data_IF_984503430720
#
_entry.id   IF_984503430720
#
_cell.length_a   1.000
_cell.length_b   1.000
_cell.length_c   1.000
_cell.angle_alpha   90.00
_cell.angle_beta   90.00
_cell.angle_gamma   90.00
#
_symmetry.space_group_name_H-M   'P 1'
#
loop_
_entity.id
_entity.type
_entity.pdbx_description
1 polymer ?
#
# COMPACT_ATOMS: atom_id res chain seq x y z
N UNK A 1 22.73 9.47 14.13
CA UNK A 1 22.39 10.61 13.53
C UNK A 1 20.84 10.37 14.20
N UNK A 2 20.48 11.63 14.57
CA UNK A 2 19.00 11.93 14.82
C UNK A 2 18.64 12.44 13.51
N UNK A 3 17.10 11.79 13.46
CA UNK A 3 16.23 11.67 12.57
C UNK A 3 14.98 13.13 13.10
N UNK A 4 15.31 14.19 12.42
CA UNK A 4 14.52 15.11 12.40
C UNK A 4 13.20 14.98 12.22
N UNK A 5 12.13 14.84 13.86
CA UNK A 5 10.54 14.50 13.75
C UNK A 5 10.14 15.69 13.72
N UNK A 6 9.51 16.57 12.96
CA UNK A 6 8.92 17.35 13.01
C UNK A 6 7.77 16.98 14.18
N UNK A 7 7.88 17.73 15.31
CA UNK A 7 7.10 18.03 15.86
C UNK A 7 5.91 18.88 16.12
N UNK A 8 4.76 19.02 15.70
CA UNK A 8 3.31 19.71 15.60
C UNK A 8 2.86 19.98 16.92
N UNK A 9 2.74 20.82 17.91
CA UNK A 9 2.05 21.05 18.72
C UNK A 9 0.77 21.50 18.40
N UNK A 10 -0.44 21.07 18.71
CA UNK A 10 -2.22 20.65 18.81
C UNK A 10 -2.70 20.79 19.68
N UNK A 11 -3.72 22.08 20.64
CA UNK A 11 -4.44 21.78 21.23
C UNK A 11 -4.69 20.79 21.94
N UNK A 12 -5.32 20.72 23.23
CA UNK A 12 -5.83 19.87 24.29
C UNK A 12 -4.53 19.00 24.88
N UNK A 13 -3.06 19.03 24.84
CA UNK A 13 -2.32 18.22 25.70
C UNK A 13 -2.23 16.98 25.29
N UNK A 14 -2.75 16.26 23.72
CA UNK A 14 -2.12 15.29 23.39
C UNK A 14 -0.98 15.86 22.35
N UNK A 15 0.32 14.87 22.39
CA UNK A 15 1.31 15.29 21.29
C UNK A 15 1.02 14.25 20.38
N UNK A 16 0.77 15.28 18.58
CA UNK A 16 0.22 14.42 17.52
C UNK A 16 1.74 14.49 16.49
N UNK A 17 1.92 13.15 16.55
CA UNK A 17 3.55 13.43 15.67
C UNK A 17 2.81 13.33 13.94
N UNK A 18 3.60 13.86 13.50
CA UNK A 18 3.06 13.88 11.58
C UNK A 18 4.81 13.45 11.38
N UNK A 19 4.74 12.52 10.33
CA UNK A 19 5.60 12.06 9.21
C UNK A 19 5.36 11.91 7.82
N UNK A 20 6.41 12.20 7.24
CA UNK A 20 6.28 11.76 5.93
C UNK A 20 6.12 9.85 5.88
N UNK A 21 5.40 9.34 5.35
CA UNK A 21 5.42 8.13 4.75
C UNK A 21 6.34 7.80 4.78
N UNK A 22 7.49 8.12 3.62
CA UNK A 22 8.70 7.47 3.54
C UNK A 22 9.53 7.26 4.85
N UNK A 23 9.75 7.69 5.86
CA UNK A 23 10.25 8.04 7.01
C UNK A 23 10.00 7.13 7.58
N UNK A 24 8.64 6.23 8.15
CA UNK A 24 8.46 5.27 8.41
C UNK A 24 8.08 3.97 7.89
N UNK A 25 8.33 4.10 7.05
CA UNK A 25 7.94 2.78 5.75
C UNK A 25 8.74 2.47 4.98
N UNK A 26 8.68 1.17 4.71
CA UNK A 26 8.97 0.43 3.04
C UNK A 26 8.29 0.94 2.48
N UNK A 27 8.41 2.05 0.90
CA UNK A 27 7.87 1.97 0.22
C UNK A 27 7.94 0.99 -1.27
N UNK A 28 7.52 0.18 -1.87
CA UNK A 28 8.10 -0.17 -3.07
C UNK A 28 7.11 -0.47 -4.25
N UNK A 29 7.45 -0.34 -5.43
CA UNK A 29 6.46 -0.09 -6.44
C UNK A 29 6.30 -1.42 -6.89
N UNK A 30 5.19 -1.80 -7.24
CA UNK A 30 4.81 -3.07 -8.03
C UNK A 30 5.47 -3.59 -9.50
N UNK A 31 5.86 -4.55 -9.61
CA UNK A 31 6.55 -4.90 -10.91
C UNK A 31 6.02 -4.89 -11.99
N UNK A 32 6.56 -4.38 -13.25
CA UNK A 32 6.08 -4.52 -14.98
C UNK A 32 5.99 -6.00 -15.12
N UNK A 33 4.85 -6.38 -15.25
CA UNK A 33 4.71 -7.88 -15.59
C UNK A 33 5.37 -8.62 -16.93
N UNK A 34 5.49 -7.53 -17.69
CA UNK A 34 6.23 -7.91 -19.38
C UNK A 34 7.51 -8.14 -19.43
N UNK A 35 8.45 -7.71 -18.26
CA UNK A 35 9.75 -7.40 -18.19
C UNK A 35 10.22 -8.98 -17.02
N UNK A 36 9.27 -9.66 -16.43
CA UNK A 36 9.64 -10.53 -16.09
C UNK A 36 9.08 -11.81 -16.40
N UNK A 37 8.97 -11.97 -17.52
CA UNK A 37 8.26 -12.85 -18.92
C UNK A 37 9.30 -13.31 -18.73
N UNK A 38 9.46 -14.89 -18.82
CA UNK A 38 10.70 -15.99 -19.72
C UNK A 38 10.36 -15.57 -21.51
N UNK A 39 11.99 -15.54 -21.66
CA UNK A 39 12.34 -15.42 -23.12
C UNK A 39 11.91 -17.55 -23.81
N UNK A 40 12.11 -18.21 -22.85
CA UNK A 40 11.65 -19.74 -22.95
C UNK A 40 10.54 -19.94 -21.90
N UNK A 41 9.87 -20.42 -22.73
CA UNK A 41 8.72 -20.56 -21.79
C UNK A 41 9.18 -22.16 -20.94
N UNK A 42 9.44 -23.20 -20.90
CA UNK A 42 10.23 -24.06 -20.13
C UNK A 42 11.60 -23.04 -19.20
N UNK A 43 11.86 -22.16 -19.11
CA UNK A 43 12.80 -21.54 -17.69
C UNK A 43 11.28 -20.84 -17.13
N UNK A 44 10.35 -20.68 -17.19
CA UNK A 44 9.23 -19.98 -16.53
C UNK A 44 8.92 -20.79 -14.94
N UNK A 45 8.26 -19.88 -14.28
CA UNK A 45 7.40 -20.57 -13.22
C UNK A 45 6.52 -19.88 -12.80
N UNK A 46 5.29 -20.48 -13.18
CA UNK A 46 3.92 -19.73 -12.36
C UNK A 46 3.73 -19.48 -11.16
N UNK A 47 3.48 -17.81 -10.87
CA UNK A 47 3.31 -16.70 -9.61
C UNK A 47 1.93 -16.36 -9.85
N UNK A 48 0.84 -16.67 -9.04
CA UNK A 48 -0.29 -15.77 -8.45
C UNK A 48 0.14 -14.53 -8.51
N UNK A 49 -1.09 -13.56 -8.98
CA UNK A 49 -0.85 -12.07 -8.74
C UNK A 49 -1.85 -11.37 -8.20
N UNK A 50 -1.90 -10.44 -7.53
CA UNK A 50 -2.91 -9.49 -6.47
C UNK A 50 -3.32 -8.98 -7.72
N UNK A 51 -4.38 -8.40 -8.08
CA UNK A 51 -5.55 -7.92 -8.54
C UNK A 51 -6.43 -6.60 -7.94
N UNK A 52 -6.87 -5.80 -8.62
CA UNK A 52 -7.77 -4.77 -8.36
C UNK A 52 -9.19 -5.39 -7.90
N UNK A 53 -9.62 -6.35 -8.59
CA UNK A 53 -10.51 -7.12 -8.31
C UNK A 53 -10.68 -8.17 -7.41
N UNK A 54 -9.96 -8.77 -6.89
CA UNK A 54 -9.79 -9.59 -5.46
C UNK A 54 -9.97 -8.57 -4.84
N UNK A 55 -9.36 -7.39 -4.13
CA UNK A 55 -9.31 -6.31 -3.42
C UNK A 55 -10.99 -5.97 -3.46
N UNK A 56 -11.49 -5.41 -4.81
CA UNK A 56 -12.63 -5.01 -4.55
C UNK A 56 -13.90 -5.92 -4.30
N UNK A 57 -13.86 -7.08 -4.84
CA UNK A 57 -14.55 -8.24 -4.25
C UNK A 57 -14.31 -8.56 -2.71
N UNK A 58 -13.08 -8.72 -2.24
CA UNK A 58 -12.93 -8.97 -0.76
C UNK A 58 -13.89 -7.74 -0.29
N UNK A 59 -13.98 -6.36 -0.26
CA UNK A 59 -14.54 -5.34 0.40
C UNK A 59 -15.75 -5.56 0.26
N UNK A 60 -16.33 -6.05 -0.65
CA UNK A 60 -17.83 -6.47 -0.72
C UNK A 60 -18.41 -7.72 -0.02
N UNK A 61 -17.20 -8.32 0.41
CA UNK A 61 -17.40 -9.81 0.86
C UNK A 61 -17.84 -11.08 0.12
N UNK A 62 -17.39 -10.76 -1.31
CA UNK A 62 -16.92 -12.11 -2.13
C UNK A 62 -15.24 -12.77 -2.04
N UNK A 63 -15.61 -13.89 -1.89
CA UNK A 63 -14.31 -14.33 -1.43
C UNK A 63 -14.03 -15.70 -2.34
N UNK A 64 -14.90 -15.80 -3.21
CA UNK A 64 -14.53 -16.84 -4.56
C UNK A 64 -14.39 -16.06 -5.53
N UNK A 65 -13.21 -15.79 -6.11
CA UNK A 65 -12.79 -15.38 -7.13
C UNK A 65 -12.11 -15.78 -7.86
N UNK A 66 -11.38 -16.10 -8.71
CA UNK A 66 -10.14 -16.43 -9.78
C UNK A 66 -9.16 -15.89 -9.88
N UNK A 67 -7.89 -17.01 -9.12
CA UNK A 67 -6.55 -16.05 -8.84
C UNK A 67 -5.95 -16.39 -10.21
N UNK A 68 -5.46 -15.19 -11.04
CA UNK A 68 -4.52 -15.17 -12.47
C UNK A 68 -3.50 -15.16 -11.88
N UNK A 69 -2.34 -15.93 -13.08
CA UNK A 69 -1.13 -16.59 -12.90
C UNK A 69 -0.26 -15.75 -13.92
N UNK A 70 0.87 -15.31 -13.72
CA UNK A 70 1.78 -15.07 -14.43
C UNK A 70 3.21 -15.68 -14.41
N UNK A 71 3.47 -16.07 -16.02
CA UNK A 71 4.82 -17.11 -16.03
C UNK A 71 5.73 -15.93 -15.96
N UNK A 72 6.59 -16.35 -14.63
CA UNK A 72 8.13 -15.57 -14.24
C UNK A 72 9.47 -16.47 -14.81
N UNK A 73 10.28 -15.34 -15.28
CA UNK A 73 11.65 -16.31 -15.52
C UNK A 73 12.09 -16.38 -14.00
N UNK A 74 12.30 -18.01 -13.89
CA UNK A 74 13.00 -18.74 -12.65
C UNK A 74 14.14 -17.48 -12.38
N UNK A 75 15.16 -16.46 -13.35
CA UNK A 75 16.31 -15.60 -12.59
C UNK A 75 15.78 -14.47 -12.35
N UNK A 76 14.73 -14.00 -12.14
CA UNK A 76 14.10 -12.61 -11.57
C UNK A 76 13.06 -13.12 -10.69
N UNK A 77 12.78 -14.34 -10.13
CA UNK A 77 12.12 -14.34 -9.40
C UNK A 77 12.75 -13.85 -7.80
N UNK A 78 13.70 -13.80 -7.73
CA UNK A 78 14.68 -12.61 -5.96
C UNK A 78 14.05 -11.52 -6.50
N UNK A 79 13.72 -11.30 -7.82
CA UNK A 79 13.67 -9.16 -7.98
C UNK A 79 12.03 -9.34 -8.07
N UNK A 80 10.93 -10.15 -7.39
CA UNK A 80 9.81 -10.01 -7.27
C UNK A 80 9.45 -8.88 -6.20
N UNK A 81 8.05 -8.21 -6.58
CA UNK A 81 7.49 -7.75 -5.10
C UNK A 81 6.49 -8.28 -4.51
N UNK A 82 6.95 -9.05 -3.79
CA UNK A 82 5.53 -10.34 -3.44
C UNK A 82 4.77 -9.65 -2.19
N UNK A 83 3.78 -9.98 -2.13
CA UNK A 83 2.78 -9.49 -0.62
C UNK A 83 2.82 -10.66 0.39
N UNK A 84 3.26 -9.73 1.50
CA UNK A 84 3.03 -10.08 2.78
C UNK A 84 2.07 -9.80 3.52
N UNK A 85 1.61 -10.82 4.75
CA UNK A 85 0.58 -10.47 5.75
C UNK A 85 1.06 -9.12 6.35
N UNK A 86 -0.18 -8.43 6.59
CA UNK A 86 0.07 -7.20 7.01
C UNK A 86 0.25 -6.15 6.90
N UNK A 87 0.76 -6.29 5.16
CA UNK A 87 1.74 -5.45 4.32
C UNK A 87 0.48 -4.81 3.76
N UNK A 88 0.70 -3.22 3.13
CA UNK A 88 -0.37 -2.15 2.77
C UNK A 88 -0.01 -2.04 1.10
N UNK A 89 -0.99 -2.45 -0.03
CA UNK A 89 -1.39 -2.03 -1.16
C UNK A 89 -2.05 -0.97 -1.32
N UNK A 90 -1.88 -0.01 -2.20
CA UNK A 90 -2.21 0.96 -2.75
C UNK A 90 -2.54 1.01 -4.33
N UNK A 91 -3.57 1.37 -5.10
CA UNK A 91 -3.46 1.27 -5.87
C UNK A 91 -3.81 3.09 -6.77
N UNK A 92 -2.91 2.67 -7.73
CA UNK A 92 -2.28 3.89 -8.40
C UNK A 92 -3.21 4.60 -9.59
N UNK A 93 -4.10 3.74 -10.12
CA UNK A 93 -4.64 4.20 -11.58
C UNK A 93 -6.32 4.11 -11.35
N UNK A 94 -7.13 2.85 -11.05
CA UNK A 94 -7.95 2.76 -11.09
C UNK A 94 -8.72 2.63 -9.41
N UNK A 95 -7.59 1.95 -8.75
CA UNK A 95 -8.16 2.03 -6.99
C UNK A 95 -7.37 2.76 -6.20
N UNK A 96 -7.90 4.19 -6.44
CA UNK A 96 -6.96 4.79 -5.31
C UNK A 96 -7.45 4.76 -3.67
N UNK A 97 -7.03 3.26 -3.08
CA UNK A 97 -7.82 3.03 -2.03
C UNK A 97 -6.37 1.96 -1.17
N UNK A 98 -6.39 2.33 0.04
CA UNK A 98 -5.53 1.18 0.70
C UNK A 98 -5.94 -0.01 1.26
N UNK A 99 -5.63 -1.37 0.91
CA UNK A 99 -5.49 -2.37 1.34
C UNK A 99 -4.91 -2.75 2.24
N UNK A 100 -5.44 -3.44 3.46
CA UNK A 100 -4.51 -4.36 4.39
C UNK A 100 -4.60 -5.91 3.44
N UNK A 101 -3.21 -6.38 3.74
CA UNK A 101 -2.97 -7.91 2.96
C UNK A 101 -3.14 -8.80 3.72
N UNK A 102 -4.25 -9.78 4.09
CA UNK A 102 -4.32 -10.90 4.48
C UNK A 102 -3.22 -11.60 4.10
N UNK A 103 -3.46 -13.05 4.73
CA UNK A 103 -2.73 -14.12 4.96
C UNK A 103 -2.61 -14.96 3.28
N UNK A 104 -4.36 -15.09 3.06
CA UNK A 104 -4.89 -15.35 1.38
C UNK A 104 -3.84 -14.86 0.39
N UNK A 105 -3.63 -13.62 0.56
CA UNK A 105 -2.88 -13.08 -0.16
C UNK A 105 -1.09 -13.10 -0.40
N UNK A 106 -0.83 -13.81 0.24
CA UNK A 106 0.94 -14.04 0.86
C UNK A 106 1.73 -14.99 -0.38
N UNK A 107 2.57 -14.23 -0.87
CA UNK A 107 3.22 -14.71 -2.20
C UNK A 107 2.61 -13.95 -3.51
N UNK A 108 1.54 -13.65 -3.54
CA UNK A 108 1.06 -12.81 -4.86
C UNK A 108 1.99 -12.47 -4.94
N UNK A 109 2.13 -11.79 -6.37
CA UNK A 109 3.17 -10.89 -7.09
C UNK A 109 2.20 -9.78 -7.05
N UNK A 110 2.67 -8.58 -7.06
CA UNK A 110 2.16 -7.23 -6.55
C UNK A 110 2.79 -6.26 -8.09
N UNK A 111 1.73 -6.30 -8.76
CA UNK A 111 1.99 -5.24 -10.58
C UNK A 111 2.17 -4.38 -10.37
N UNK A 112 2.45 -3.59 -11.28
CA UNK A 112 3.16 -1.84 -11.08
C UNK A 112 2.06 -1.30 -10.99
N UNK A 113 0.64 -1.74 -11.17
CA UNK A 113 -0.54 -0.91 -11.04
C UNK A 113 -0.98 -0.51 -9.74
N UNK A 114 -0.17 -1.14 -8.75
CA UNK A 114 -0.12 -0.76 -7.51
C UNK A 114 1.64 -0.19 -6.65
N UNK A 115 1.38 0.21 -5.52
CA UNK A 115 2.76 0.18 -4.60
C UNK A 115 2.59 -0.62 -3.39
N UNK A 116 3.37 -1.64 -2.88
CA UNK A 116 3.26 -1.95 -1.43
C UNK A 116 3.32 -0.39 -0.04
N UNK A 117 3.35 -1.13 0.74
CA UNK A 117 3.75 -0.38 2.03
C UNK A 117 4.09 -1.65 3.20
N UNK A 118 5.69 -1.12 3.49
CA UNK A 118 5.67 -2.08 5.04
C UNK A 118 5.80 -1.17 5.81
N UNK A 119 5.56 -0.97 7.32
CA UNK A 119 5.70 0.10 8.26
C UNK A 119 6.84 -0.75 9.19
N UNK A 120 7.66 0.18 9.69
CA UNK A 120 8.77 0.02 10.46
C UNK A 120 7.89 -0.58 12.07
N UNK A 121 8.45 -1.52 12.90
CA UNK A 121 7.44 -2.43 13.42
C UNK A 121 7.01 -1.31 14.84
N UNK A 122 5.71 -1.53 14.85
CA UNK A 122 5.75 -0.48 16.49
C UNK A 122 4.96 0.95 16.16
N UNK A 123 5.52 1.32 14.76
CA UNK A 123 4.84 2.90 14.71
C UNK A 123 3.83 2.94 13.92
N UNK A 124 3.26 2.09 12.92
CA UNK A 124 1.92 2.31 12.58
C UNK A 124 0.97 0.79 12.64
N UNK A 125 0.09 0.55 12.82
CA UNK A 125 -1.04 -0.13 12.59
C UNK A 125 -1.65 -0.01 11.56
N UNK A 126 -1.60 -1.03 10.47
CA UNK A 126 -1.97 -1.63 8.92
C UNK A 126 -3.22 -0.86 9.09
N UNK A 127 -4.24 -1.43 9.74
CA UNK A 127 -5.49 -1.57 9.47
C UNK A 127 -6.11 0.11 10.04
N UNK A 128 -5.23 1.09 10.52
CA UNK A 128 -5.63 2.41 10.99
C UNK A 128 -5.21 3.29 9.78
N UNK A 129 -4.01 2.56 9.22
CA UNK A 129 -3.62 3.44 8.20
C UNK A 129 -4.05 3.36 6.97
N UNK A 130 -4.91 2.19 6.76
CA UNK A 130 -5.75 1.78 5.78
C UNK A 130 -6.88 2.84 5.90
N UNK A 131 -7.68 2.78 7.04
CA UNK A 131 -8.67 3.70 7.51
C UNK A 131 -8.04 5.32 7.15
N UNK A 132 -6.95 5.26 7.52
CA UNK A 132 -6.41 6.62 7.74
C UNK A 132 -6.22 7.32 6.14
N UNK A 133 -5.91 6.70 5.33
CA UNK A 133 -5.81 6.42 4.26
C UNK A 133 -7.21 6.68 3.36
N UNK A 134 -7.85 5.76 3.36
CA UNK A 134 -9.23 5.66 2.61
C UNK A 134 -10.08 6.80 3.15
N UNK A 135 -10.31 7.14 4.13
CA UNK A 135 -11.53 7.86 5.01
C UNK A 135 -11.40 8.74 5.72
N UNK A 136 -9.51 9.60 6.27
CA UNK A 136 -9.64 10.42 6.75
C UNK A 136 -9.19 11.95 5.95
N UNK A 137 -10.16 13.23 6.26
CA UNK A 137 -10.54 14.57 5.85
C UNK A 137 -9.02 14.97 4.84
N UNK A 138 -7.96 14.77 5.75
CA UNK A 138 -6.65 15.54 5.54
C UNK A 138 -5.75 14.68 4.82
N UNK A 139 -5.69 12.91 4.37
CA UNK A 139 -5.28 12.70 3.83
C UNK A 139 -6.08 12.68 1.97
N UNK A 140 -7.30 12.56 2.19
CA UNK A 140 -8.20 12.78 1.55
C UNK A 140 -7.44 14.27 0.43
N UNK A 141 -7.68 15.29 0.97
CA UNK A 141 -7.20 16.43 0.68
C UNK A 141 -5.97 16.41 -0.05
N UNK A 142 -4.89 16.04 0.74
CA UNK A 142 -3.57 15.81 -0.09
C UNK A 142 -3.69 15.07 -1.31
N UNK A 143 -4.10 13.54 -1.16
CA UNK A 143 -4.41 13.20 -2.67
C UNK A 143 -5.21 13.74 -3.70
N UNK A 144 -6.32 14.66 -3.52
CA UNK A 144 -6.90 15.43 -4.39
C UNK A 144 -5.74 16.63 -5.08
N UNK A 145 -4.91 17.16 -3.89
CA UNK A 145 -4.33 18.21 -4.59
C UNK A 145 -3.18 17.38 -5.28
N UNK A 146 -2.59 16.31 -5.14
CA UNK A 146 -1.32 15.73 -5.63
C UNK A 146 -2.52 15.17 -7.36
N UNK A 147 -3.44 15.07 -7.39
CA UNK A 147 -3.57 14.29 -8.46
C UNK A 147 -4.32 15.72 -9.30
N UNK A 148 -4.52 16.68 -9.02
CA UNK A 148 -5.31 18.07 -9.70
C UNK A 148 -4.16 18.27 -10.45
N UNK A 149 -2.41 18.42 -9.87
CA UNK A 149 -1.67 18.75 -10.66
C UNK A 149 -1.53 18.11 -11.91
N UNK A 150 -2.05 17.00 -12.46
CA UNK A 150 -1.52 16.18 -13.83
C UNK A 150 -2.84 16.13 -14.69
N UNK A 151 -2.34 15.87 -15.93
CA UNK A 151 -3.41 15.92 -16.68
C UNK A 151 -4.69 14.96 -16.86
N UNK A 152 -5.13 15.17 -17.55
CA UNK A 152 -6.69 13.84 -17.60
C UNK A 152 -7.13 12.70 -17.22
N UNK A 153 -5.47 11.82 -17.22
CA UNK A 153 -5.33 10.72 -16.38
C UNK A 153 -5.06 11.22 -14.88
N UNK A 154 -6.57 10.18 -13.94
CA UNK A 154 -6.01 10.37 -12.52
C UNK A 154 -5.23 9.43 -12.02
N UNK A 155 -3.61 9.98 -11.72
CA UNK A 155 -2.97 8.57 -11.08
C UNK A 155 -2.26 9.37 -10.28
N UNK A 156 -2.36 8.30 -9.03
CA UNK A 156 -1.01 8.67 -8.02
C UNK A 156 0.04 7.69 -8.33
N UNK A 157 1.20 8.78 -8.00
CA UNK A 157 2.67 8.85 -8.53
C UNK A 157 2.86 8.14 -6.77
N UNK A 158 3.98 7.11 -7.23
CA UNK A 158 4.88 6.52 -5.89
C UNK A 158 5.33 7.49 -5.06
N UNK A 159 5.44 9.00 -5.71
CA UNK A 159 6.29 10.32 -5.10
C UNK A 159 5.48 11.00 -4.55
N UNK A 160 4.87 11.17 -5.26
CA UNK A 160 3.12 11.49 -4.20
C UNK A 160 3.12 10.65 -3.05
N UNK A 161 3.10 9.33 -2.68
CA UNK A 161 2.19 8.95 -2.06
C UNK A 161 3.79 8.54 -0.83
N UNK A 162 4.79 9.13 -1.09
CA UNK A 162 5.97 9.15 -0.25
C UNK A 162 6.00 10.47 0.67
N UNK A 163 5.60 11.06 -0.55
CA UNK A 163 5.79 12.56 0.31
C UNK A 163 4.25 13.16 1.12
N UNK A 164 3.27 12.33 1.33
CA UNK A 164 2.01 12.07 2.27
C UNK A 164 2.36 12.13 4.05
N UNK A 165 2.16 13.31 4.26
CA UNK A 165 1.95 13.76 6.00
C UNK A 165 1.11 13.01 6.41
N UNK A 166 1.15 12.04 7.24
CA UNK A 166 0.39 10.84 8.16
C UNK A 166 0.55 11.49 10.10
N UNK A 167 -0.35 11.87 10.35
CA UNK A 167 -0.72 11.51 11.98
C UNK A 167 -0.89 10.25 12.32
N UNK A 168 -0.25 10.01 13.06
CA UNK A 168 0.55 9.12 14.34
C UNK A 168 -0.36 9.28 15.57
N UNK A 169 -1.31 8.73 15.46
CA UNK A 169 -1.75 9.14 17.55
C UNK A 169 -0.92 7.52 18.04
N UNK A 170 -1.13 7.92 19.54
CA UNK A 170 -0.28 6.48 19.88
C UNK A 170 -1.15 4.97 19.37
N UNK A 171 -0.58 3.92 19.52
CA UNK A 171 -0.76 2.60 19.20
C UNK A 171 -2.21 2.18 19.12
N UNK A 172 -2.15 2.68 20.73
CA UNK A 172 -3.70 2.27 21.42
C UNK A 172 -4.46 2.52 20.63
N UNK A 173 -4.56 3.99 20.41
CA UNK A 173 -5.61 4.65 19.65
C UNK A 173 -5.75 4.28 18.37
N UNK A 174 -4.70 3.83 17.61
CA UNK A 174 -4.48 3.46 15.94
C UNK A 174 -5.57 2.05 16.08
N UNK A 175 -4.97 1.26 16.87
CA UNK A 175 -5.39 -0.17 17.18
C UNK A 175 -7.13 0.06 17.95
N UNK A 176 -7.55 0.82 18.46
CA UNK A 176 -9.28 0.57 18.17
C UNK A 176 -9.28 1.53 17.10
N UNK A 177 -8.89 2.43 16.47
CA UNK A 177 -9.54 2.79 14.76
C UNK A 177 -9.56 1.60 14.22
N UNK A 178 -8.32 1.23 14.08
CA UNK A 178 -8.35 -0.08 12.90
C UNK A 178 -9.85 -1.06 13.24
N UNK A 179 -9.74 -1.46 14.60
CA UNK A 179 -10.22 -2.62 14.62
C UNK A 179 -12.01 -1.91 14.42
N UNK A 180 -12.48 -0.92 14.55
CA UNK A 180 -13.84 0.05 14.19
C UNK A 180 -14.13 -0.15 12.89
N UNK A 181 -13.18 -0.30 11.62
CA UNK A 181 -13.15 0.25 10.35
C UNK A 181 -13.09 -1.68 9.53
N UNK A 182 -12.36 -2.32 10.25
CA UNK A 182 -11.85 -3.63 9.69
C UNK A 182 -13.52 -4.67 10.96
#
# INVERSE_FOLDING_TARGET
TSRDYQINYFYEGAVRLEFLLEQISQITHGVVLNRIKPKILSEGAEYPILTISQLIDEENGVWDYEVPTALVDKKKVKNLNLAKEHSIVIGLTSFHRAAVLEKQHEGKIIPSNFVSIEFQNGIMDPYYFAWYFNEHPEIKRQRMIAIQGNSSVKVLSVHMIRQLMIECPNLSTQMSIGKLYY
#
